data_IF_015472706987
#
_entry.id   IF_015472706987
#
_cell.length_a   1.000
_cell.length_b   1.000
_cell.length_c   1.000
_cell.angle_alpha   90.00
_cell.angle_beta   90.00
_cell.angle_gamma   90.00
#
_symmetry.space_group_name_H-M   'P 1'
#
loop_
_entity.id
_entity.type
_entity.pdbx_description
1 polymer ?
#
# COMPACT_ATOMS: atom_id res chain seq x y z
N UNK A 1 -6.52 13.61 3.78
CA UNK A 1 -5.89 12.35 2.97
C UNK A 1 -5.05 11.42 4.08
N UNK A 2 -3.77 11.25 4.58
CA UNK A 2 -3.09 10.98 5.40
C UNK A 2 -3.75 9.88 6.43
N UNK A 3 -4.61 10.57 7.06
CA UNK A 3 -4.95 10.73 8.78
C UNK A 3 -6.37 9.00 7.98
N UNK A 4 -7.02 9.35 7.04
CA UNK A 4 -8.19 8.52 6.34
C UNK A 4 -7.61 7.00 6.02
N UNK A 5 -6.20 7.15 5.38
CA UNK A 5 -4.98 6.64 5.00
C UNK A 5 -4.71 5.56 6.14
N UNK A 6 -4.54 6.55 8.02
CA UNK A 6 -3.59 5.63 9.08
C UNK A 6 -4.50 4.43 9.52
N UNK A 7 -4.64 3.85 8.41
CA UNK A 7 -5.40 2.38 8.96
C UNK A 7 -4.60 1.14 7.79
N UNK A 8 -4.17 0.02 7.37
CA UNK A 8 -4.01 -0.55 6.95
C UNK A 8 -5.01 -1.72 6.25
N UNK A 9 -6.03 -1.81 6.72
CA UNK A 9 -7.21 -1.98 6.06
C UNK A 9 -7.75 -1.19 5.43
N UNK A 10 -7.77 0.25 5.66
CA UNK A 10 -7.92 1.08 4.68
C UNK A 10 -7.38 1.62 3.63
N UNK A 11 -6.00 1.42 3.79
CA UNK A 11 -4.88 1.14 3.02
C UNK A 11 -5.59 0.33 1.56
N UNK A 12 -5.70 -1.01 2.26
CA UNK A 12 -5.74 -2.01 0.87
C UNK A 12 -6.80 -1.95 0.62
N UNK A 13 -8.16 -1.26 0.84
CA UNK A 13 -9.51 -1.38 0.71
C UNK A 13 -9.31 -0.28 -1.02
N UNK A 14 -8.56 0.66 -0.46
CA UNK A 14 -8.50 1.41 -1.82
C UNK A 14 -7.74 0.99 -2.54
N UNK A 15 -6.59 0.57 -2.65
CA UNK A 15 -5.93 -0.12 -3.31
C UNK A 15 -6.76 -1.12 -4.47
N UNK A 16 -7.24 -2.27 -3.83
CA UNK A 16 -8.27 -2.76 -4.41
C UNK A 16 -9.40 -2.43 -5.31
N UNK A 17 -10.04 -0.81 -4.75
CA UNK A 17 -10.50 -0.64 -5.59
C UNK A 17 -9.69 0.45 -6.75
N UNK A 18 -8.49 0.53 -6.64
CA UNK A 18 -7.60 1.35 -7.59
C UNK A 18 -7.83 0.10 -8.85
N UNK A 19 -7.72 -1.11 -8.51
CA UNK A 19 -7.49 -2.02 -8.96
C UNK A 19 -9.05 -2.49 -10.25
N UNK A 20 -10.28 -1.95 -9.59
CA UNK A 20 -11.64 -2.28 -10.03
C UNK A 20 -12.44 -1.87 -9.13
N UNK A 21 -13.60 -1.11 -9.76
CA UNK A 21 -15.02 -0.52 -8.47
C UNK A 21 -15.35 -2.01 -7.98
N UNK A 22 -15.56 -1.55 -6.88
CA UNK A 22 -15.83 -3.12 -6.05
C UNK A 22 -17.17 -2.70 -5.08
N UNK A 23 -18.09 -3.44 -4.93
CA UNK A 23 -18.79 -3.45 -3.34
C UNK A 23 -18.18 -3.80 -2.54
N UNK A 24 -19.09 -3.32 -1.35
CA UNK A 24 -18.32 -3.83 0.46
C UNK A 24 -18.26 -5.34 0.34
N UNK A 25 -18.98 -6.21 -0.69
CA UNK A 25 -19.11 -7.90 -0.73
C UNK A 25 -17.90 -8.38 -1.15
N UNK A 26 -17.72 -7.75 -2.07
CA UNK A 26 -16.46 -8.06 -2.87
C UNK A 26 -15.07 -7.96 -2.05
N UNK A 27 -15.04 -6.90 -1.77
CA UNK A 27 -14.08 -5.97 -0.47
C UNK A 27 -13.63 -6.89 0.43
N UNK A 28 -15.22 -7.77 0.90
CA UNK A 28 -15.15 -8.53 2.50
C UNK A 28 -14.36 -9.78 1.74
N UNK A 29 -14.78 -10.75 0.71
CA UNK A 29 -14.21 -11.48 0.47
C UNK A 29 -12.99 -11.58 0.05
N UNK A 30 -11.90 -10.67 -0.39
CA UNK A 30 -10.66 -10.10 -0.65
C UNK A 30 -10.29 -9.56 0.90
N UNK A 31 -10.69 -9.12 1.86
CA UNK A 31 -9.63 -8.72 2.97
C UNK A 31 -9.96 -10.45 3.92
N UNK A 32 -11.02 -11.37 3.39
CA UNK A 32 -11.17 -12.39 4.44
C UNK A 32 -11.98 -11.79 5.50
N UNK A 33 -12.48 -11.15 5.63
CA UNK A 33 -13.34 -10.20 6.70
C UNK A 33 -14.79 -10.21 6.30
N UNK A 34 -15.94 -10.49 7.06
CA UNK A 34 -17.18 -10.01 7.37
C UNK A 34 -17.79 -8.38 6.66
N UNK A 35 -18.23 -8.57 5.48
CA UNK A 35 -18.59 -7.22 5.13
C UNK A 35 -19.30 -5.91 6.11
N UNK A 36 -20.05 -6.85 6.91
CA UNK A 36 -20.65 -5.34 8.01
C UNK A 36 -19.24 -4.68 8.55
N UNK A 37 -18.08 -5.37 8.81
CA UNK A 37 -16.66 -4.81 9.46
C UNK A 37 -16.51 -3.67 8.51
N UNK A 38 -16.20 -3.94 7.10
CA UNK A 38 -15.68 -3.18 6.25
C UNK A 38 -16.89 -1.63 6.41
N UNK A 39 -18.13 -1.44 6.19
CA UNK A 39 -18.87 -0.09 6.05
C UNK A 39 -18.24 1.18 7.03
N UNK A 40 -17.83 1.09 7.74
CA UNK A 40 -17.10 1.76 9.05
C UNK A 40 -16.02 2.09 7.76
N UNK A 41 -15.06 1.64 7.75
CA UNK A 41 -13.99 1.81 6.99
C UNK A 41 -14.21 2.37 5.68
N UNK A 42 -15.08 1.99 5.06
CA UNK A 42 -15.52 2.27 3.63
C UNK A 42 -15.97 3.92 3.78
N UNK A 43 -17.07 3.88 4.81
CA UNK A 43 -17.44 5.31 5.18
C UNK A 43 -16.70 6.48 5.75
N UNK A 44 -14.97 6.06 6.51
CA UNK A 44 -13.85 6.77 6.52
C UNK A 44 -13.26 7.28 5.12
N UNK A 45 -13.32 6.44 4.20
CA UNK A 45 -12.74 6.84 3.12
C UNK A 45 -13.52 7.52 2.12
N UNK A 46 -14.96 7.45 1.90
CA UNK A 46 -15.93 8.37 1.48
C UNK A 46 -15.87 9.63 2.06
N UNK A 47 -15.78 9.81 3.37
CA UNK A 47 -15.64 10.93 3.81
C UNK A 47 -14.93 11.72 3.83
N UNK A 48 -13.58 11.16 3.41
CA UNK A 48 -12.17 12.05 3.22
C UNK A 48 -12.04 11.95 1.93
N UNK A 49 -13.16 12.09 0.41
CA UNK A 49 -13.17 12.00 -0.57
C UNK A 49 -12.01 11.07 -1.13
N UNK A 50 -11.68 9.79 -0.53
CA UNK A 50 -10.93 9.16 -1.23
C UNK A 50 -11.78 7.84 -2.51
N UNK A 51 -12.48 7.91 -1.87
CA UNK A 51 -13.56 7.26 -2.71
C UNK A 51 -14.99 7.25 -2.87
N UNK A 52 -15.72 6.87 -3.56
CA UNK A 52 -16.83 7.29 -4.11
C UNK A 52 -17.57 6.48 -4.75
N UNK A 53 -19.07 6.14 -4.78
CA UNK A 53 -20.43 5.40 -4.87
C UNK A 53 -20.11 5.72 -6.08
N UNK A 54 -19.69 4.67 -7.30
CA UNK A 54 -19.46 4.85 -9.07
C UNK A 54 -20.90 4.41 -9.50
N UNK A 55 -21.37 3.62 -8.77
CA UNK A 55 -22.75 2.79 -8.93
C UNK A 55 -23.64 1.69 -8.47
N UNK A 56 -24.42 1.17 -8.50
CA UNK A 56 -25.10 0.16 -7.96
C UNK A 56 -25.54 -0.74 -8.36
N UNK A 57 -25.36 -2.20 -7.87
CA UNK A 57 -25.36 -3.33 -8.71
C UNK A 57 -26.82 -4.20 -8.16
N UNK A 58 -27.37 -4.60 -8.78
CA UNK A 58 -29.06 -5.39 -8.41
C UNK A 58 -28.69 -6.92 -7.97
N UNK A 59 -28.80 -7.07 -7.26
CA UNK A 59 -29.05 -8.59 -6.53
C UNK A 59 -30.33 -9.38 -6.72
N UNK A 60 -30.44 -10.51 -6.39
CA UNK A 60 -31.38 -11.35 -6.54
C UNK A 60 -32.75 -10.95 -5.13
N UNK A 61 -33.87 -10.60 -5.63
CA UNK A 61 -34.78 -11.03 -4.29
C UNK A 61 -34.87 -9.11 -4.79
N UNK A 62 -34.35 -8.06 -5.26
CA UNK A 62 -34.65 -6.54 -5.62
C UNK A 62 -33.53 -6.18 -4.38
N UNK A 63 -32.85 -6.65 -4.10
CA UNK A 63 -31.64 -6.39 -3.16
C UNK A 63 -31.03 -5.40 -4.05
N UNK A 64 -29.91 -3.59 -3.81
CA UNK A 64 -29.39 -3.01 -4.48
C UNK A 64 -28.22 -3.17 -3.40
N UNK A 65 -26.37 -3.37 -3.73
CA UNK A 65 -25.72 -2.87 -3.03
C UNK A 65 -24.71 -1.90 -3.76
N UNK A 66 -23.90 -0.99 -3.32
CA UNK A 66 -23.59 0.15 -3.33
C UNK A 66 -21.66 -0.79 -4.29
N UNK A 67 -21.37 0.44 -5.29
CA UNK A 67 -20.13 -0.48 -6.25
C UNK A 67 -19.61 1.12 -5.94
N UNK A 68 -18.19 0.79 -5.66
CA UNK A 68 -17.25 1.91 -4.92
C UNK A 68 -16.40 1.76 -5.84
N UNK A 69 -15.66 3.20 -6.32
CA UNK A 69 -14.52 3.82 -7.01
C UNK A 69 -13.41 4.10 -6.25
N UNK A 70 -12.47 4.50 -6.76
CA UNK A 70 -11.26 5.77 -6.14
C UNK A 70 -12.21 7.11 -6.62
N UNK A 71 -12.29 7.91 -5.77
CA UNK A 71 -12.78 9.20 -6.35
C UNK A 71 -11.37 10.26 -7.01
N UNK A 72 -12.17 11.16 -8.36
CA UNK A 72 -10.27 11.80 -8.68
C UNK A 72 -9.86 12.99 -7.51
N UNK A 73 -8.97 12.07 -6.32
CA UNK A 73 -8.40 13.36 -6.56
C UNK A 73 -7.07 13.81 -6.67
N UNK A 74 -6.78 15.00 -6.48
CA UNK A 74 -5.41 15.08 -6.25
C UNK A 74 -4.61 14.55 -5.05
N UNK A 75 -3.29 14.09 -5.98
CA UNK A 75 -2.09 13.58 -4.38
C UNK A 75 -1.68 14.24 -3.13
N UNK A 76 -1.71 14.00 -2.03
CA UNK A 76 -1.90 14.73 -1.06
C UNK A 76 -0.56 15.61 -1.29
N UNK A 77 -0.71 17.22 -1.43
CA UNK A 77 0.97 17.95 -1.55
C UNK A 77 1.54 17.89 -0.10
N UNK A 78 3.09 18.33 -0.17
CA UNK A 78 4.25 18.16 0.51
C UNK A 78 3.82 18.85 2.28
N UNK A 79 2.33 20.00 2.35
CA UNK A 79 2.40 19.92 3.69
C UNK A 79 1.41 19.22 4.84
N UNK A 80 1.69 18.08 4.75
CA UNK A 80 0.78 16.77 5.22
C UNK A 80 1.71 17.04 6.81
N UNK A 81 0.61 16.81 7.66
CA UNK A 81 1.03 16.93 9.32
C UNK A 81 2.12 15.82 9.56
N UNK A 82 3.30 16.40 10.11
CA UNK A 82 4.20 15.00 10.08
C UNK A 82 3.91 13.98 11.29
N UNK A 83 3.22 14.23 11.67
CA UNK A 83 2.35 12.75 13.02
C UNK A 83 1.38 12.14 12.18
N UNK A 84 0.26 12.99 11.02
CA UNK A 84 -0.16 11.98 9.89
C UNK A 84 0.10 11.05 9.07
N UNK A 85 1.49 11.89 8.68
CA UNK A 85 2.51 10.77 7.66
C UNK A 85 2.79 9.65 8.45
N UNK A 86 3.85 10.32 9.76
CA UNK A 86 3.86 9.26 10.28
C UNK A 86 3.39 7.63 10.43
N UNK A 87 1.74 8.07 10.56
CA UNK A 87 0.55 6.98 10.71
C UNK A 87 0.28 6.31 9.55
N UNK A 88 0.19 7.62 8.75
CA UNK A 88 0.37 6.88 7.22
C UNK A 88 1.12 5.82 6.92
N UNK A 89 2.85 6.20 7.26
CA UNK A 89 3.36 5.07 6.71
C UNK A 89 3.42 4.19 7.60
N UNK A 90 3.55 4.07 8.85
CA UNK A 90 3.66 3.08 9.65
C UNK A 90 2.16 1.99 9.29
N UNK A 91 1.27 2.44 8.83
CA UNK A 91 0.10 1.34 8.36
C UNK A 91 0.27 1.08 7.16
N UNK A 92 1.15 2.10 5.97
CA UNK A 92 1.83 1.18 4.70
C UNK A 92 2.54 0.23 4.98
N UNK A 93 3.41 -0.19 5.91
CA UNK A 93 4.50 -0.91 6.32
C UNK A 93 3.51 -1.97 6.73
N UNK A 94 2.74 -1.81 7.85
CA UNK A 94 1.70 -2.88 8.54
C UNK A 94 0.94 -3.57 7.52
N UNK A 95 0.46 -2.85 6.24
CA UNK A 95 -0.25 -3.05 5.18
C UNK A 95 0.05 -4.49 4.19
N UNK A 96 1.89 -3.91 4.08
CA UNK A 96 2.92 -4.77 3.25
C UNK A 96 3.42 -5.71 3.73
N UNK A 97 3.32 -5.65 5.17
CA UNK A 97 3.77 -7.22 5.98
C UNK A 97 2.55 -7.97 6.22
N UNK A 98 1.04 -7.80 6.56
CA UNK A 98 -0.04 -8.91 5.89
C UNK A 98 0.19 -9.26 5.14
N UNK A 99 0.31 -8.57 3.84
CA UNK A 99 0.51 -9.16 2.51
C UNK A 99 1.48 -10.01 2.10
N UNK A 100 2.44 -9.97 2.85
CA UNK A 100 3.74 -10.34 2.46
C UNK A 100 3.41 -12.06 3.33
N UNK A 101 3.08 -11.82 4.74
CA UNK A 101 2.31 -12.89 5.49
C UNK A 101 1.01 -14.15 4.62
N UNK A 102 0.02 -13.25 4.50
CA UNK A 102 -0.85 -14.17 3.17
C UNK A 102 -0.07 -14.61 2.26
N UNK A 103 0.66 -14.05 1.27
CA UNK A 103 1.90 -14.89 0.55
C UNK A 103 2.01 -16.48 1.36
N UNK A 104 2.79 -15.99 2.15
CA UNK A 104 3.54 -17.21 2.51
C UNK A 104 2.89 -18.13 3.38
N UNK A 105 1.64 -17.89 3.72
CA UNK A 105 0.41 -18.88 4.37
C UNK A 105 -0.20 -19.57 3.36
N UNK A 106 -0.49 -18.89 2.29
CA UNK A 106 -0.70 -19.09 0.35
C UNK A 106 -0.02 -20.08 0.00
N UNK A 107 1.74 -19.96 0.15
CA UNK A 107 2.89 -20.80 -0.32
C UNK A 107 2.38 -22.27 0.67
N UNK A 108 2.32 -21.89 1.68
CA UNK A 108 2.34 -23.39 2.83
C UNK A 108 1.54 -24.16 2.33
N UNK A 109 0.21 -23.82 2.01
CA UNK A 109 -1.13 -24.35 1.68
C UNK A 109 -1.38 -24.69 0.11
N UNK A 110 -0.19 -24.86 -0.55
CA UNK A 110 0.01 -25.63 -1.57
C UNK A 110 0.08 -24.31 -3.12
N UNK A 111 -0.68 -23.47 -2.90
CA UNK A 111 -0.95 -22.27 -3.70
C UNK A 111 0.17 -21.36 -4.35
N UNK A 112 0.44 -21.50 -5.68
CA UNK A 112 1.49 -20.86 -6.21
C UNK A 112 1.21 -18.94 -5.39
N UNK A 113 2.49 -18.61 -4.79
CA UNK A 113 2.93 -17.33 -4.82
C UNK A 113 4.18 -17.40 -4.56
N UNK A 114 4.54 -15.81 -5.31
CA UNK A 114 5.99 -16.01 -5.47
C UNK A 114 6.27 -14.63 -4.53
N UNK A 115 7.21 -14.40 -3.50
CA UNK A 115 7.48 -13.27 -2.89
C UNK A 115 9.29 -13.45 -2.76
N UNK A 116 9.51 -12.26 -3.19
CA UNK A 116 10.96 -11.72 -3.70
C UNK A 116 10.69 -10.70 -2.07
N UNK A 117 11.82 -10.66 -0.98
CA UNK A 117 12.17 -9.53 -0.05
C UNK A 117 13.70 -9.22 -0.21
N UNK A 118 14.05 -8.12 -0.52
CA UNK A 118 15.34 -7.51 -0.44
C UNK A 118 15.81 -6.82 0.72
N UNK A 119 16.50 -6.72 1.88
CA UNK A 119 16.87 -5.55 2.41
C UNK A 119 18.68 -5.66 2.21
N UNK A 120 19.08 -4.30 2.07
CA UNK A 120 20.80 -4.15 2.36
C UNK A 120 20.57 -3.27 2.87
N UNK A 121 21.90 -2.33 2.94
CA UNK A 121 22.27 -1.29 3.14
C UNK A 121 23.78 -0.72 2.27
N UNK A 122 23.44 0.07 1.47
CA UNK A 122 24.32 0.81 0.09
C UNK A 122 24.72 1.75 1.04
N UNK A 123 26.19 2.13 -0.35
CA UNK A 123 27.16 3.84 0.65
C UNK A 123 27.00 4.31 -0.46
N UNK A 124 25.89 5.34 -0.72
CA UNK A 124 25.70 5.88 -1.61
C UNK A 124 26.15 7.05 -1.65
N UNK A 125 26.76 8.08 -2.98
CA UNK A 125 26.86 9.46 -2.64
C UNK A 125 25.66 10.10 -3.23
N UNK A 126 24.98 11.48 -3.49
CA UNK A 126 24.36 11.84 -3.46
C UNK A 126 23.83 12.02 -4.43
N UNK A 127 24.62 12.17 -5.80
CA UNK A 127 24.69 11.75 -7.02
C UNK A 127 24.23 10.83 -7.30
N UNK A 128 24.38 9.34 -6.44
CA UNK A 128 24.50 7.99 -6.90
C UNK A 128 22.66 7.77 -6.21
N UNK A 129 22.22 8.74 -5.34
CA UNK A 129 21.24 8.46 -4.73
C UNK A 129 19.88 9.11 -5.25
N UNK A 130 20.35 9.72 -6.11
CA UNK A 130 19.48 10.77 -6.44
C UNK A 130 19.11 10.10 -8.23
N UNK A 131 20.57 9.27 -8.92
CA UNK A 131 20.66 8.49 -10.06
C UNK A 131 19.22 7.10 -9.56
N UNK A 132 19.61 6.41 -8.41
CA UNK A 132 18.82 5.42 -8.17
C UNK A 132 17.46 5.89 -7.77
N UNK A 133 17.19 7.07 -7.60
CA UNK A 133 15.97 7.52 -7.40
C UNK A 133 15.07 7.71 -8.78
N UNK A 134 15.68 8.48 -9.67
CA UNK A 134 15.19 8.18 -11.20
C UNK A 134 14.94 7.04 -11.85
N UNK A 135 15.89 6.18 -11.56
CA UNK A 135 15.97 4.56 -11.73
C UNK A 135 15.04 3.88 -11.51
N UNK A 136 14.29 3.83 -10.28
CA UNK A 136 13.29 3.12 -9.62
C UNK A 136 11.68 3.86 -10.30
N UNK A 137 11.92 5.34 -10.28
CA UNK A 137 10.55 6.04 -10.82
C UNK A 137 10.98 5.38 -12.52
N UNK A 138 11.58 5.59 -13.14
CA UNK A 138 11.72 4.46 -14.54
C UNK A 138 11.07 3.32 -14.72
N UNK A 139 11.20 2.93 -13.84
CA UNK A 139 11.04 0.94 -13.34
C UNK A 139 9.25 1.24 -13.23
N UNK A 140 9.08 1.87 -12.32
CA UNK A 140 7.45 1.90 -11.95
C UNK A 140 6.99 2.55 -13.01
N UNK A 141 7.31 3.52 -14.21
CA UNK A 141 6.42 4.08 -14.93
C UNK A 141 6.50 3.20 -16.04
N UNK A 142 7.59 2.03 -16.22
CA UNK A 142 7.48 0.84 -17.22
C UNK A 142 6.40 0.33 -17.40
N UNK A 143 6.56 -0.64 -15.96
CA UNK A 143 5.28 -1.20 -15.69
C UNK A 143 3.95 -0.80 -15.00
N UNK A 144 3.71 0.25 -15.20
CA UNK A 144 2.24 1.02 -14.54
C UNK A 144 0.85 0.49 -15.54
N UNK A 145 1.27 0.13 -16.78
CA UNK A 145 0.44 -0.20 -17.79
C UNK A 145 0.51 -2.10 -17.87
N UNK A 146 0.56 -3.03 -17.30
CA UNK A 146 0.32 -4.62 -17.73
C UNK A 146 0.00 -4.77 -18.62
N UNK A 147 -1.44 -4.71 -19.71
CA UNK A 147 -2.36 -5.21 -19.94
C UNK A 147 -3.31 -6.23 -19.13
N UNK A 148 -3.96 -6.63 -20.17
CA UNK A 148 -5.09 -7.52 -19.67
C UNK A 148 -4.81 -8.54 -19.12
N UNK A 149 -3.91 -9.19 -19.39
CA UNK A 149 -3.16 -10.69 -18.65
C UNK A 149 -2.62 -10.77 -17.92
N UNK A 150 -1.92 -9.43 -17.01
CA UNK A 150 -1.34 -9.66 -15.71
C UNK A 150 -1.43 -9.93 -14.51
N UNK A 151 -0.72 -10.40 -13.60
CA UNK A 151 -1.40 -10.63 -11.86
C UNK A 151 -0.50 -9.14 -11.51
N UNK A 152 -1.54 -9.23 -10.55
CA UNK A 152 -1.58 -7.92 -9.84
C UNK A 152 -0.40 -8.66 -8.67
N UNK A 153 0.98 -7.24 -8.67
CA UNK A 153 1.98 -7.87 -8.06
C UNK A 153 2.24 -6.48 -7.14
N UNK A 154 2.43 -6.55 -5.91
CA UNK A 154 2.35 -5.37 -4.81
C UNK A 154 3.83 -5.07 -5.05
N UNK A 155 4.31 -3.97 -5.16
CA UNK A 155 5.54 -3.75 -5.49
C UNK A 155 6.04 -2.67 -4.05
N UNK A 156 7.07 -2.45 -3.27
CA UNK A 156 7.33 -1.67 -2.19
C UNK A 156 8.82 -1.28 -2.43
N UNK A 157 9.57 -0.24 -2.25
CA UNK A 157 10.85 0.43 -2.30
C UNK A 157 10.44 1.34 -1.64
N UNK A 158 11.46 0.96 -0.60
CA UNK A 158 11.67 1.94 0.48
C UNK A 158 13.63 2.78 0.84
N UNK A 159 13.65 3.96 0.53
CA UNK A 159 15.20 4.61 0.42
C UNK A 159 14.72 5.37 2.27
N UNK A 160 15.84 4.79 3.02
CA UNK A 160 15.99 5.59 4.12
C UNK A 160 17.16 5.83 4.30
N UNK A 161 17.97 6.64 4.57
CA UNK A 161 18.69 7.08 4.86
C UNK A 161 19.67 7.32 6.88
N UNK A 162 20.31 6.22 7.02
CA UNK A 162 20.98 5.80 7.73
C UNK A 162 22.14 6.62 8.65
N UNK A 163 21.70 8.02 8.49
CA UNK A 163 22.91 9.14 9.27
C UNK A 163 23.64 8.57 10.35
N UNK A 164 22.73 8.30 11.38
CA UNK A 164 23.34 7.81 12.56
C UNK A 164 24.21 6.69 12.66
N UNK A 165 24.11 5.77 11.68
CA UNK A 165 25.33 4.62 11.53
C UNK A 165 26.81 4.82 11.66
N UNK A 166 27.05 4.61 12.92
CA UNK A 166 28.41 4.29 12.95
C UNK A 166 29.40 4.14 11.90
N UNK A 167 30.50 4.71 11.31
CA UNK A 167 31.36 4.53 10.23
C UNK A 167 31.84 3.05 10.57
N UNK A 168 31.97 1.90 9.68
CA UNK A 168 32.22 0.76 9.94
C UNK A 168 34.41 0.69 10.28
N UNK A 169 34.59 2.00 9.74
CA UNK A 169 36.10 2.33 9.81
C UNK A 169 36.64 3.44 11.25
N UNK A 170 35.14 3.60 12.23
CA UNK A 170 35.73 3.87 13.71
C UNK A 170 35.78 3.01 14.11
N UNK A 171 37.44 3.15 15.00
CA UNK A 171 37.54 2.54 15.69
C UNK A 171 36.62 1.93 17.21
N UNK A 172 36.76 1.03 17.78
CA UNK A 172 36.07 1.20 19.14
C UNK A 172 37.04 2.73 19.76
N UNK A 173 36.05 3.06 20.59
CA UNK A 173 36.47 4.02 21.75
C UNK A 173 37.32 3.19 22.92
N UNK A 174 38.50 3.29 23.04
CA UNK A 174 39.15 2.67 24.50
C UNK A 174 37.92 3.15 25.71
N UNK A 175 38.16 2.47 26.24
CA UNK A 175 37.28 2.75 28.08
C UNK A 175 38.52 3.74 28.37
N UNK A 176 38.30 4.72 28.92
CA UNK A 176 39.05 5.44 29.91
C UNK A 176 38.80 5.06 31.70
#
# INVERSE_FOLDING_TARGET
MHKALADPLRIRLWEWLAEAPRSARQLADCAGLPADRLYYHLGQLEQAGLIEVAGYRRLARGKVERVYAPAETEPPGDDADPEETDAFLGSMLEATAMDITAAYQARRAGRRREVDLHRGALRLTDQALAELRGQIEQLAARFADPGADGTWTRVVLALVDLQDRPDADTPPRSPA
#
